data_IF_059376050048
#
_entry.id   IF_059376050048
#
_cell.length_a   1.000
_cell.length_b   1.000
_cell.length_c   1.000
_cell.angle_alpha   90.00
_cell.angle_beta   90.00
_cell.angle_gamma   90.00
#
_symmetry.space_group_name_H-M   'P 1'
#
loop_
_entity.id
_entity.type
_entity.pdbx_description
1 polymer ?
#
# COMPACT_ATOMS: atom_id res chain seq x y z
N UNK A 1 -35.91 49.33 20.37
CA UNK A 1 -35.55 49.21 19.20
C UNK A 1 -35.26 50.78 18.71
N UNK A 2 -33.97 50.72 17.56
CA UNK A 2 -33.39 51.62 17.50
C UNK A 2 -31.65 51.05 17.67
N UNK A 3 -31.21 50.32 16.35
CA UNK A 3 -30.16 51.05 15.65
C UNK A 3 -29.15 52.06 16.20
N UNK A 4 -27.78 51.40 15.37
CA UNK A 4 -26.37 52.26 15.58
C UNK A 4 -26.92 53.62 15.24
N UNK A 5 -25.84 54.29 16.63
CA UNK A 5 -25.24 55.61 16.04
C UNK A 5 -23.63 55.67 17.24
N UNK A 6 -22.32 56.30 16.34
CA UNK A 6 -21.44 56.59 16.78
C UNK A 6 -21.38 57.51 17.91
N UNK A 7 -20.47 57.30 18.79
CA UNK A 7 -19.40 58.62 19.84
C UNK A 7 -18.19 58.39 19.15
N UNK A 8 -17.63 59.26 18.67
CA UNK A 8 -16.29 59.75 18.50
C UNK A 8 -15.64 60.69 19.86
N UNK A 9 -14.85 60.55 20.04
CA UNK A 9 -13.05 60.54 20.80
C UNK A 9 -13.04 61.54 22.00
N UNK A 10 -12.55 62.19 22.55
CA UNK A 10 -11.33 62.16 22.28
C UNK A 10 -10.16 62.78 23.90
N UNK A 11 -8.46 61.99 23.10
CA UNK A 11 -7.48 62.58 23.85
C UNK A 11 -7.20 61.97 25.34
N UNK A 12 -5.93 61.67 25.66
CA UNK A 12 -5.02 61.88 26.68
C UNK A 12 -4.45 60.45 27.22
N UNK A 13 -3.00 60.83 26.70
CA UNK A 13 -1.61 60.83 27.49
C UNK A 13 -1.13 59.12 27.58
N UNK A 14 0.49 59.15 27.05
CA UNK A 14 1.36 58.23 26.94
C UNK A 14 1.83 58.37 28.06
N UNK A 15 2.32 57.42 28.36
CA UNK A 15 3.23 56.59 29.35
C UNK A 15 3.03 55.50 29.97
N UNK A 16 3.89 54.34 30.14
CA UNK A 16 5.33 53.98 29.46
C UNK A 16 5.82 52.99 30.20
N UNK A 17 7.29 52.48 29.77
CA UNK A 17 7.96 51.39 29.96
C UNK A 17 7.66 49.86 30.12
N UNK A 18 8.89 49.00 29.78
CA UNK A 18 9.04 47.71 29.84
C UNK A 18 8.83 46.63 28.58
N UNK A 19 9.99 47.12 27.77
CA UNK A 19 11.20 45.83 27.79
C UNK A 19 11.45 45.00 26.63
N UNK A 20 11.61 45.29 25.84
CA UNK A 20 12.75 44.01 24.75
C UNK A 20 11.71 42.35 24.55
N UNK A 21 12.43 42.07 23.72
CA UNK A 21 12.00 40.67 22.87
C UNK A 21 12.04 40.55 21.72
N UNK A 22 12.80 40.60 20.90
CA UNK A 22 13.37 39.38 19.20
C UNK A 22 11.93 39.56 18.80
N UNK A 23 11.76 40.18 17.34
CA UNK A 23 11.07 39.18 16.19
C UNK A 23 11.60 38.27 15.70
N UNK A 24 11.12 37.01 16.38
CA UNK A 24 11.42 35.45 15.93
C UNK A 24 10.31 34.89 14.82
N UNK A 25 10.37 34.90 13.58
CA UNK A 25 9.08 34.25 12.69
C UNK A 25 8.47 33.17 13.69
N UNK A 26 7.09 33.13 13.60
CA UNK A 26 6.31 32.15 13.96
C UNK A 26 6.23 30.68 14.11
N UNK A 27 7.20 29.84 14.74
CA UNK A 27 6.68 28.75 14.82
C UNK A 27 5.58 28.32 14.95
N UNK A 28 5.19 27.76 13.55
CA UNK A 28 3.97 27.06 13.64
C UNK A 28 3.64 26.21 14.76
N UNK A 29 2.51 26.05 15.62
CA UNK A 29 2.35 24.88 16.36
C UNK A 29 2.66 23.69 16.03
N UNK A 30 3.79 23.13 16.05
CA UNK A 30 3.63 21.60 15.80
C UNK A 30 2.14 21.35 17.21
N UNK A 31 1.37 20.87 16.41
CA UNK A 31 0.42 20.15 16.70
C UNK A 31 0.57 19.01 17.49
N UNK A 32 1.03 18.87 18.84
CA UNK A 32 1.32 18.29 19.75
C UNK A 32 -0.33 17.39 19.68
N UNK A 33 -0.62 16.24 19.09
CA UNK A 33 -1.86 15.85 19.20
C UNK A 33 -1.72 15.29 20.31
N UNK A 34 -2.24 15.31 21.40
CA UNK A 34 -2.97 14.81 22.57
C UNK A 34 -2.52 13.15 22.88
N UNK A 35 -1.64 13.06 23.65
CA UNK A 35 -1.84 11.57 23.55
C UNK A 35 -2.40 11.10 24.70
N UNK A 36 -3.77 10.93 24.66
CA UNK A 36 -4.39 10.92 25.94
C UNK A 36 -5.74 10.26 24.73
N UNK A 37 -5.01 9.79 23.60
CA UNK A 37 -6.45 9.33 22.12
C UNK A 37 -6.48 7.71 22.31
N UNK A 38 -8.25 7.72 22.42
CA UNK A 38 -8.69 6.35 22.18
C UNK A 38 -7.77 5.59 21.08
N UNK A 39 -8.16 4.48 20.83
CA UNK A 39 -7.42 3.68 19.87
C UNK A 39 -7.78 3.95 18.64
N UNK A 40 -6.76 4.50 17.82
CA UNK A 40 -6.84 5.18 16.33
C UNK A 40 -6.65 4.32 15.22
N UNK A 41 -7.22 4.34 13.76
CA UNK A 41 -6.84 4.08 13.00
C UNK A 41 -5.43 3.68 12.13
N UNK A 42 -5.12 5.31 12.73
CA UNK A 42 -3.35 5.15 12.66
C UNK A 42 -2.31 4.53 13.72
N UNK A 43 -2.79 4.13 14.80
CA UNK A 43 -2.10 2.98 15.46
C UNK A 43 -2.21 1.86 14.79
N UNK A 44 -3.10 1.38 14.24
CA UNK A 44 -3.27 0.10 13.62
C UNK A 44 -2.50 0.09 12.32
N UNK A 45 -2.91 1.04 11.80
CA UNK A 45 -1.69 1.45 10.29
C UNK A 45 -0.36 1.00 10.97
N UNK A 46 0.68 1.79 11.99
CA UNK A 46 1.79 1.74 12.31
C UNK A 46 2.39 0.44 13.14
N UNK A 47 1.45 0.08 13.83
CA UNK A 47 1.51 -1.30 14.31
C UNK A 47 1.84 -2.35 13.46
N UNK A 48 0.91 -2.64 12.46
CA UNK A 48 0.76 -3.38 11.44
C UNK A 48 2.02 -3.31 10.26
N UNK A 49 2.79 -1.87 10.01
CA UNK A 49 3.66 -1.61 9.30
C UNK A 49 4.82 -2.35 10.28
N UNK A 50 5.16 -1.81 11.42
CA UNK A 50 6.37 -2.20 12.51
C UNK A 50 6.44 -3.87 12.82
N UNK A 51 5.50 -4.67 13.13
CA UNK A 51 5.01 -5.50 13.21
C UNK A 51 4.84 -5.78 14.94
N UNK A 52 4.22 -5.16 15.45
CA UNK A 52 3.70 -4.85 16.86
C UNK A 52 2.44 -5.60 17.04
N UNK A 53 2.10 -7.33 16.85
CA UNK A 53 1.22 -8.01 16.96
C UNK A 53 0.62 -8.11 18.38
N UNK A 54 0.50 -7.39 19.20
CA UNK A 54 0.36 -7.38 20.46
C UNK A 54 -0.73 -6.04 20.59
N UNK A 55 0.08 -4.87 20.07
CA UNK A 55 -0.52 -4.12 19.93
C UNK A 55 -1.92 -4.17 18.74
N UNK A 56 -1.99 -4.59 17.38
CA UNK A 56 -2.54 -5.15 16.45
C UNK A 56 -4.02 -5.94 17.15
N UNK A 57 -3.42 -7.17 18.14
CA UNK A 57 -4.54 -7.71 18.73
C UNK A 57 -4.94 -6.89 19.72
N UNK A 58 -4.81 -5.94 20.61
CA UNK A 58 -5.36 -5.19 21.69
C UNK A 58 -6.59 -4.44 20.35
N UNK A 59 -5.91 -3.86 19.38
CA UNK A 59 -7.12 -2.66 18.47
C UNK A 59 -7.77 -3.45 18.08
N UNK A 60 -7.48 -5.12 17.78
CA UNK A 60 -8.86 -5.80 17.01
C UNK A 60 -9.36 -5.97 18.48
N UNK A 61 -9.34 -6.19 19.38
CA UNK A 61 -10.03 -6.99 20.74
C UNK A 61 -11.33 -5.52 20.88
N UNK A 62 -10.77 -4.40 20.85
CA UNK A 62 -11.47 -3.08 21.22
C UNK A 62 -12.82 -3.20 20.77
N UNK A 63 -12.98 -3.36 19.46
CA UNK A 63 -13.70 -3.38 17.99
C UNK A 63 -14.48 -1.92 18.29
N UNK A 64 -13.47 -0.83 18.47
CA UNK A 64 -13.81 0.41 18.05
C UNK A 64 -12.90 0.94 16.83
N UNK A 65 -11.76 0.63 15.92
CA UNK A 65 -11.39 0.32 15.28
C UNK A 65 -12.03 0.13 13.84
N UNK A 66 -11.68 0.55 12.55
CA UNK A 66 -12.17 0.22 11.54
C UNK A 66 -11.07 -0.67 10.82
N UNK A 67 -11.14 -2.05 10.93
CA UNK A 67 -9.69 -2.91 10.54
C UNK A 67 -9.49 -3.10 9.09
N UNK A 68 -10.59 -1.88 8.23
CA UNK A 68 -10.63 -1.90 6.62
C UNK A 68 -10.19 -0.22 6.15
N UNK A 69 -9.16 0.64 7.69
CA UNK A 69 -8.94 2.27 7.14
C UNK A 69 -7.66 1.88 6.49
N UNK A 70 -7.83 3.14 5.88
CA UNK A 70 -6.64 3.07 4.94
C UNK A 70 -6.00 4.70 5.28
N UNK A 71 -4.48 4.82 5.17
CA UNK A 71 -3.59 5.61 5.34
C UNK A 71 -4.19 6.83 3.98
N UNK A 72 -3.97 7.76 4.76
CA UNK A 72 -4.53 9.11 3.83
C UNK A 72 -3.90 9.47 2.22
N UNK A 73 -2.44 9.19 2.22
CA UNK A 73 -1.63 9.07 1.33
C UNK A 73 -1.63 8.12 -0.12
N UNK A 74 -1.41 7.19 0.44
CA UNK A 74 -1.90 5.94 -0.80
C UNK A 74 -2.63 5.09 -0.69
N UNK A 75 -3.91 5.20 0.31
CA UNK A 75 -4.79 4.34 0.46
C UNK A 75 -4.37 2.89 1.11
N UNK A 76 -3.20 2.74 1.73
CA UNK A 76 -2.81 1.49 2.42
C UNK A 76 -3.67 0.91 3.91
N UNK A 77 -4.39 -0.05 3.88
CA UNK A 77 -5.15 -0.82 4.92
C UNK A 77 -3.54 -1.34 5.67
N UNK A 78 -4.32 -1.93 6.80
CA UNK A 78 -3.16 -1.94 7.78
C UNK A 78 -2.90 -4.12 7.40
N UNK A 79 -3.83 -4.42 6.34
CA UNK A 79 -3.40 -5.96 5.47
C UNK A 79 -2.62 -5.65 4.40
N UNK A 80 -2.21 -4.38 3.84
CA UNK A 80 -1.47 -4.41 3.18
C UNK A 80 -0.13 -3.86 3.58
N UNK A 81 0.05 -2.98 4.50
CA UNK A 81 1.05 -2.45 5.37
C UNK A 81 1.73 -4.59 6.16
N UNK A 82 1.13 -4.98 6.73
CA UNK A 82 1.79 -6.09 7.07
C UNK A 82 1.96 -6.68 5.96
N UNK A 83 1.08 -7.26 4.77
CA UNK A 83 1.35 -8.39 4.04
C UNK A 83 2.80 -7.69 3.23
N UNK A 84 3.12 -6.60 3.24
CA UNK A 84 4.14 -5.61 2.65
C UNK A 84 5.44 -5.95 3.44
N UNK A 85 5.17 -5.76 4.71
CA UNK A 85 6.53 -6.49 5.89
C UNK A 85 6.63 -7.49 5.92
N UNK A 86 5.33 -8.27 5.84
CA UNK A 86 6.22 -10.03 5.77
C UNK A 86 5.42 -10.07 7.04
N UNK A 87 4.81 -9.55 7.91
CA UNK A 87 3.79 -9.44 9.26
C UNK A 87 3.07 -11.13 9.06
N UNK A 88 3.39 -12.34 8.62
CA UNK A 88 2.48 -13.64 8.58
C UNK A 88 1.25 -13.54 9.63
N UNK A 89 1.56 -13.00 11.32
CA UNK A 89 1.06 -12.93 12.28
C UNK A 89 0.02 -12.21 12.43
N UNK A 90 0.05 -11.27 11.80
CA UNK A 90 -0.67 -9.76 12.06
C UNK A 90 -1.84 -9.97 10.74
N UNK A 91 -0.92 -10.31 9.51
CA UNK A 91 -2.13 -10.66 8.10
C UNK A 91 -3.14 -11.74 8.85
N UNK A 92 -2.95 -12.54 9.65
CA UNK A 92 -4.14 -13.74 10.38
C UNK A 92 -4.81 -12.98 11.44
N UNK A 93 -4.41 -12.39 12.05
CA UNK A 93 -5.02 -11.93 12.62
C UNK A 93 -6.45 -10.59 12.18
N UNK A 94 -5.79 -9.68 11.34
CA UNK A 94 -6.37 -8.98 10.22
C UNK A 94 -7.32 -9.56 9.31
N UNK A 95 -7.57 -10.55 9.01
CA UNK A 95 -8.26 -11.84 8.23
C UNK A 95 -9.42 -12.25 9.00
N UNK A 96 -8.77 -12.79 9.88
CA UNK A 96 -9.63 -13.01 10.64
C UNK A 96 -10.91 -12.22 11.66
N UNK A 97 -10.15 -10.92 11.96
CA UNK A 97 -11.02 -9.93 12.74
C UNK A 97 -11.72 -9.18 11.26
N UNK A 98 -11.94 -9.91 10.16
CA UNK A 98 -12.49 -9.55 8.92
C UNK A 98 -12.17 -8.84 7.82
N UNK A 99 -10.87 -8.23 8.03
CA UNK A 99 -10.26 -7.45 6.84
C UNK A 99 -10.46 -8.02 5.31
N UNK A 100 -10.74 -6.97 4.27
CA UNK A 100 -11.02 -7.35 3.42
C UNK A 100 -9.82 -7.69 2.87
N UNK A 101 -9.57 -8.88 1.78
CA UNK A 101 -8.60 -9.59 1.16
C UNK A 101 -8.28 -8.54 -0.17
N UNK A 102 -9.03 -8.60 -0.67
CA UNK A 102 -9.23 -7.55 -2.12
C UNK A 102 -9.21 -6.32 -2.05
N UNK A 103 -8.68 -5.70 -0.92
CA UNK A 103 -8.53 -3.83 -0.90
C UNK A 103 -7.56 -3.34 -1.51
N UNK A 104 -7.76 -1.98 -2.11
CA UNK A 104 -7.44 -1.46 -3.11
C UNK A 104 -6.94 -0.40 -2.62
N UNK A 105 -5.08 -0.01 -2.95
CA UNK A 105 -4.95 1.41 -2.57
C UNK A 105 -4.65 2.45 -3.88
N UNK A 106 -4.21 3.49 -3.99
CA UNK A 106 -4.72 4.41 -5.07
C UNK A 106 -3.90 4.13 -6.44
N UNK A 107 -2.79 3.46 -6.63
CA UNK A 107 -2.48 1.83 -7.33
C UNK A 107 -2.85 1.21 -7.78
N UNK A 108 -4.46 0.88 -7.40
CA UNK A 108 -5.56 -0.66 -7.62
C UNK A 108 -4.36 -1.49 -7.09
N UNK A 109 -3.33 -1.91 -6.48
CA UNK A 109 -2.79 -3.04 -5.38
C UNK A 109 -3.69 -3.64 -4.79
N UNK A 110 -3.43 -5.37 -4.41
CA UNK A 110 -4.27 -5.73 -3.75
C UNK A 110 -3.17 -6.25 -2.82
N UNK A 111 -3.35 -6.38 -1.06
CA UNK A 111 -2.55 -7.27 -0.38
C UNK A 111 -2.00 -7.81 -1.15
N UNK A 112 -2.27 -9.02 -2.02
CA UNK A 112 -1.42 -10.43 -2.33
C UNK A 112 -0.24 -9.46 -3.33
N UNK A 113 -1.17 -8.40 -3.98
CA UNK A 113 0.23 -7.66 -4.68
C UNK A 113 1.46 -7.13 -4.01
N UNK A 114 1.06 -6.20 -2.78
CA UNK A 114 1.97 -5.64 -1.92
C UNK A 114 3.06 -7.13 -1.77
N UNK A 115 2.28 -8.10 -1.24
CA UNK A 115 3.53 -9.31 -0.61
C UNK A 115 4.21 -10.26 -1.98
N UNK A 116 3.66 -10.21 -3.02
CA UNK A 116 4.42 -10.52 -3.85
C UNK A 116 5.33 -9.63 -4.21
N UNK A 117 5.53 -8.28 -4.74
CA UNK A 117 6.19 -7.39 -4.82
C UNK A 117 7.38 -7.55 -4.06
N UNK A 118 6.78 -7.33 -2.56
CA UNK A 118 7.73 -7.34 -1.43
C UNK A 118 8.46 -8.87 -1.22
N UNK A 119 8.06 -9.82 -1.70
CA UNK A 119 9.17 -11.30 -1.60
C UNK A 119 8.48 -12.03 -0.33
N UNK A 120 7.32 -11.81 0.15
CA UNK A 120 6.60 -12.23 1.20
C UNK A 120 6.30 -13.91 0.64
N UNK A 121 6.80 -14.92 0.54
CA UNK A 121 6.27 -15.99 -0.30
C UNK A 121 4.94 -16.61 0.89
N UNK A 122 5.56 -16.74 2.24
CA UNK A 122 4.39 -17.44 2.79
C UNK A 122 3.21 -16.67 3.21
N UNK A 123 2.75 -15.32 3.40
CA UNK A 123 2.13 -14.14 2.99
C UNK A 123 1.15 -14.46 1.88
N UNK A 124 2.20 -14.68 0.74
CA UNK A 124 1.38 -14.72 -0.68
C UNK A 124 1.01 -16.21 -0.46
N UNK A 125 1.37 -16.98 0.15
CA UNK A 125 1.00 -18.25 0.07
C UNK A 125 -0.60 -18.49 0.74
N UNK A 126 -0.88 -17.88 1.88
CA UNK A 126 -1.77 -17.75 2.76
C UNK A 126 -2.75 -16.63 1.99
N UNK A 127 -2.58 -15.56 1.65
CA UNK A 127 -3.54 -15.02 1.04
C UNK A 127 -4.32 -15.76 -0.09
N UNK A 128 -3.53 -16.30 -0.76
CA UNK A 128 -3.85 -17.16 -2.15
C UNK A 128 -4.98 -18.36 -1.60
N UNK A 129 -4.66 -18.47 -0.49
CA UNK A 129 -5.44 -19.72 0.43
C UNK A 129 -6.69 -19.30 0.65
N UNK A 130 -6.60 -17.92 1.08
CA UNK A 130 -7.96 -16.88 1.59
C UNK A 130 -9.01 -16.49 0.51
N UNK A 131 -8.10 -17.47 -0.86
CA UNK A 131 -9.14 -16.72 -1.75
C UNK A 131 -8.94 -15.25 -2.44
N UNK A 132 -7.87 -14.78 -2.03
CA UNK A 132 -7.06 -13.58 -3.28
C UNK A 132 -7.01 -13.58 -4.37
N UNK A 133 -7.39 -12.63 -5.85
CA UNK A 133 -7.60 -12.93 -6.48
C UNK A 133 -6.09 -13.13 -7.32
N UNK A 134 -5.95 -14.01 -7.71
CA UNK A 134 -4.21 -13.95 -8.33
C UNK A 134 -4.36 -13.21 -9.97
N UNK A 135 -5.64 -13.26 -10.43
CA UNK A 135 -5.53 -12.73 -11.72
C UNK A 135 -5.59 -10.89 -11.23
N UNK A 136 -5.13 -10.12 -10.25
CA UNK A 136 -5.41 -8.91 -9.79
C UNK A 136 -4.42 -7.96 -10.68
N UNK A 137 -5.16 -6.77 -11.11
CA UNK A 137 -4.46 -5.83 -11.62
C UNK A 137 -4.32 -4.34 -11.47
N UNK A 138 -2.86 -3.83 -11.24
CA UNK A 138 -3.08 -2.56 -10.80
C UNK A 138 -3.16 -1.62 -11.73
N UNK A 139 -3.25 -0.25 -11.46
CA UNK A 139 -3.91 0.76 -12.57
C UNK A 139 -3.55 1.00 -13.75
N UNK A 140 -2.49 0.17 -14.02
CA UNK A 140 -1.41 0.06 -15.62
C UNK A 140 -1.83 -1.47 -15.93
N UNK A 141 -2.32 -1.94 -15.20
CA UNK A 141 -2.96 -3.32 -15.78
C UNK A 141 -2.17 -4.12 -15.59
N UNK A 142 -0.82 -3.91 -14.59
CA UNK A 142 -0.20 -5.23 -14.29
C UNK A 142 -0.81 -6.24 -13.32
N UNK A 143 -0.57 -7.73 -14.05
CA UNK A 143 -1.06 -8.17 -12.77
C UNK A 143 0.06 -8.52 -11.70
N UNK A 144 -0.21 -9.42 -10.34
CA UNK A 144 0.32 -9.67 -9.55
C UNK A 144 1.72 -10.99 -10.36
N UNK A 145 1.51 -11.53 -11.02
CA UNK A 145 2.53 -12.12 -11.86
C UNK A 145 3.35 -11.83 -12.53
N UNK A 146 2.88 -10.21 -12.75
CA UNK A 146 4.27 -9.62 -13.92
C UNK A 146 4.72 -9.12 -12.64
N UNK A 147 4.46 -8.71 -11.83
CA UNK A 147 5.27 -7.35 -10.48
C UNK A 147 6.01 -8.22 -10.42
N UNK A 148 5.80 -9.32 -9.52
CA UNK A 148 6.88 -10.51 -9.27
C UNK A 148 8.06 -10.81 -10.13
N UNK A 149 7.72 -11.08 -11.12
CA UNK A 149 8.55 -11.15 -12.43
C UNK A 149 9.48 -10.30 -13.16
N UNK A 150 9.15 -8.86 -12.44
CA UNK A 150 9.78 -7.38 -12.54
C UNK A 150 10.63 -6.73 -11.90
N UNK A 151 10.07 -7.59 -10.11
CA UNK A 151 11.48 -7.58 -8.85
C UNK A 151 11.95 -9.04 -9.32
N UNK A 152 12.01 -9.68 -9.84
CA UNK A 152 12.55 -11.12 -9.74
C UNK A 152 12.34 -12.30 -8.69
N UNK A 153 11.27 -11.87 -8.34
CA UNK A 153 10.55 -12.89 -7.18
C UNK A 153 10.28 -14.60 -8.38
N UNK A 154 11.31 -14.92 -8.46
CA UNK A 154 10.56 -16.61 -9.25
C UNK A 154 9.86 -17.62 -8.54
N UNK A 155 10.27 -18.01 -6.95
CA UNK A 155 9.73 -18.31 -6.49
C UNK A 155 8.29 -17.79 -6.22
N UNK A 156 7.69 -16.79 -5.99
CA UNK A 156 6.23 -16.04 -6.14
C UNK A 156 5.62 -16.35 -7.05
N UNK A 157 6.26 -16.46 -8.23
CA UNK A 157 5.80 -16.74 -9.59
C UNK A 157 5.34 -18.02 -10.06
N UNK A 158 6.34 -19.22 -9.75
CA UNK A 158 5.91 -20.76 -9.08
C UNK A 158 4.60 -20.68 -8.66
N UNK A 159 4.51 -20.16 -7.02
CA UNK A 159 3.42 -20.06 -6.41
C UNK A 159 2.13 -19.89 -7.01
N UNK A 160 2.59 -18.51 -7.78
CA UNK A 160 1.32 -17.91 -8.57
C UNK A 160 0.21 -18.88 -9.71
N UNK A 161 1.48 -19.52 -10.66
CA UNK A 161 1.38 -19.82 -11.73
C UNK A 161 0.76 -21.57 -11.24
N UNK A 162 0.78 -21.78 -9.98
CA UNK A 162 0.18 -23.08 -9.20
C UNK A 162 -1.10 -22.76 -9.46
N UNK A 163 -1.59 -22.00 -9.51
CA UNK A 163 -3.52 -21.75 -9.74
C UNK A 163 -3.64 -21.60 -10.98
N UNK A 164 -4.77 -22.49 -11.29
CA UNK A 164 -5.36 -22.15 -12.83
C UNK A 164 -5.51 -20.94 -13.63
N UNK A 165 -6.00 -20.06 -12.59
CA UNK A 165 -6.87 -18.89 -12.41
C UNK A 165 -5.27 -17.88 -13.19
N UNK A 166 -4.11 -17.82 -12.79
CA UNK A 166 -3.16 -16.84 -13.48
C UNK A 166 -3.19 -17.24 -14.84
N UNK A 167 -3.38 -15.94 -15.48
CA UNK A 167 -2.84 -16.00 -16.67
C UNK A 167 -1.34 -15.58 -17.23
N UNK A 168 -0.82 -16.63 -17.35
CA UNK A 168 0.58 -16.30 -17.71
C UNK A 168 1.11 -15.53 -18.53
N UNK A 169 0.37 -15.77 -20.00
CA UNK A 169 0.72 -14.10 -20.88
C UNK A 169 -0.41 -13.18 -20.83
N UNK A 170 -0.51 -12.42 -19.49
CA UNK A 170 -1.10 -11.07 -19.54
C UNK A 170 -0.18 -10.60 -19.80
N UNK A 171 -1.04 -9.44 -20.64
CA UNK A 171 -0.61 -8.22 -20.88
C UNK A 171 -0.54 -6.90 -20.19
N UNK A 172 0.54 -6.42 -20.07
CA UNK A 172 0.33 -4.70 -19.42
C UNK A 172 -0.92 -4.06 -19.83
N UNK A 173 -0.86 -2.34 -19.79
CA UNK A 173 -1.78 -1.60 -20.35
C UNK A 173 -0.33 -1.20 -21.57
N UNK A 174 0.93 -1.19 -21.14
CA UNK A 174 1.84 -1.36 -22.16
C UNK A 174 1.80 -1.83 -23.54
N UNK A 175 1.02 -3.04 -22.89
CA UNK A 175 1.13 -4.31 -23.93
C UNK A 175 2.21 -5.65 -23.60
N UNK A 176 2.92 -5.19 -23.13
CA UNK A 176 4.25 -6.13 -22.12
C UNK A 176 3.93 -7.24 -21.70
N UNK A 177 3.99 -8.56 -21.68
CA UNK A 177 3.70 -9.26 -20.83
C UNK A 177 5.25 -9.39 -19.77
N UNK A 178 4.65 -10.28 -18.73
CA UNK A 178 5.89 -10.92 -17.76
C UNK A 178 7.14 -10.72 -18.76
N UNK A 179 6.79 -12.06 -19.13
CA UNK A 179 8.22 -12.93 -20.04
C UNK A 179 9.20 -11.65 -21.08
N UNK A 180 8.41 -10.79 -21.91
CA UNK A 180 9.00 -9.38 -22.67
C UNK A 180 9.58 -8.35 -21.67
N UNK A 181 8.90 -7.87 -20.31
CA UNK A 181 9.89 -7.44 -19.40
C UNK A 181 10.66 -8.44 -19.32
N UNK A 182 10.75 -9.31 -18.49
CA UNK A 182 12.21 -9.99 -18.24
C UNK A 182 13.67 -10.15 -19.41
N UNK A 183 12.64 -10.46 -21.03
CA UNK A 183 13.53 -10.06 -22.01
C UNK A 183 14.59 -8.87 -22.07
N UNK A 184 13.69 -7.93 -22.10
CA UNK A 184 13.57 -6.44 -22.25
C UNK A 184 14.95 -5.86 -21.18
N UNK A 185 14.67 -6.04 -20.35
CA UNK A 185 15.50 -5.67 -18.81
C UNK A 185 16.83 -6.87 -18.58
N UNK A 186 16.84 -7.85 -19.51
CA UNK A 186 17.97 -8.91 -19.29
C UNK A 186 17.93 -9.76 -17.74
N UNK A 187 16.25 -9.68 -17.48
CA UNK A 187 16.18 -10.98 -16.27
C UNK A 187 15.82 -12.30 -17.11
N UNK A 188 17.16 -12.80 -17.28
CA UNK A 188 17.46 -14.04 -18.28
C UNK A 188 17.02 -15.24 -17.21
N UNK A 189 17.23 -15.55 -15.53
CA UNK A 189 16.53 -16.46 -15.33
C UNK A 189 14.93 -16.16 -15.01
N UNK A 190 14.52 -15.48 -15.30
CA UNK A 190 13.21 -15.18 -15.30
C UNK A 190 11.95 -15.43 -16.31
N UNK A 191 12.71 -14.94 -17.96
CA UNK A 191 13.00 -15.67 -18.77
C UNK A 191 12.42 -16.72 -19.04
N UNK A 192 13.65 -17.71 -18.82
CA UNK A 192 13.85 -19.21 -18.92
C UNK A 192 13.02 -19.93 -18.11
N UNK A 193 12.71 -19.57 -16.38
CA UNK A 193 11.35 -19.89 -16.46
C UNK A 193 10.51 -19.88 -16.65
N UNK A 194 9.53 -18.77 -16.93
CA UNK A 194 8.18 -18.43 -18.01
C UNK A 194 8.43 -19.13 -19.06
N UNK A 195 9.42 -18.84 -19.89
CA UNK A 195 9.78 -20.07 -21.18
C UNK A 195 9.05 -21.14 -20.82
N UNK A 196 9.54 -22.10 -19.37
CA UNK A 196 9.77 -23.27 -19.15
C UNK A 196 8.34 -23.91 -18.20
N UNK A 197 7.43 -22.85 -17.86
CA UNK A 197 5.70 -22.91 -17.86
C UNK A 197 5.18 -22.48 -19.15
N UNK A 198 5.75 -22.65 -20.39
CA UNK A 198 4.95 -22.20 -21.53
C UNK A 198 4.40 -20.57 -21.68
N UNK A 199 5.42 -20.11 -21.22
CA UNK A 199 4.66 -18.41 -21.83
C UNK A 199 5.29 -18.37 -23.18
N UNK A 200 4.90 -17.23 -23.91
CA UNK A 200 4.64 -16.78 -25.06
C UNK A 200 5.39 -15.48 -25.07
N UNK A 201 6.20 -15.46 -25.90
CA UNK A 201 7.00 -13.94 -25.72
C UNK A 201 6.25 -13.03 -27.12
N UNK A 202 5.84 -12.21 -26.95
CA UNK A 202 5.00 -11.01 -28.23
C UNK A 202 6.21 -10.78 -29.26
N UNK A 203 7.71 -11.06 -28.77
CA UNK A 203 8.43 -10.75 -29.69
C UNK A 203 9.35 -11.32 -30.79
N UNK A 204 9.58 -12.76 -30.61
CA UNK A 204 9.60 -13.80 -31.59
C UNK A 204 8.31 -13.75 -32.25
N UNK A 205 6.95 -13.62 -32.71
CA UNK A 205 6.12 -13.76 -33.41
C UNK A 205 6.47 -13.12 -34.70
N UNK A 206 7.31 -11.91 -34.12
CA UNK A 206 7.39 -11.15 -35.74
C UNK A 206 9.26 -11.56 -36.79
N UNK A 207 9.99 -12.01 -36.05
CA UNK A 207 11.37 -12.04 -36.46
C UNK A 207 11.23 -13.90 -36.98
N UNK A 208 10.43 -14.88 -36.63
CA UNK A 208 10.34 -16.23 -37.49
C UNK A 208 9.01 -16.72 -38.65
N UNK A 209 8.43 -15.40 -39.21
CA UNK A 209 7.63 -15.12 -40.58
C UNK A 209 8.28 -15.37 -41.78
N UNK A 210 9.93 -15.15 -41.63
CA UNK A 210 10.54 -15.08 -42.72
C UNK A 210 11.21 -16.29 -42.88
N UNK A 211 11.24 -17.30 -43.53
CA UNK A 211 11.37 -18.81 -44.04
C UNK A 211 11.04 -18.89 -45.30
#
# INVERSE_FOLDING_TARGET
MFSWADCAAPFGCLNGNGVDGEDQPTKLPVETRDFSDGMTSEMLLESAETGDVEAVERIIKSGVVDINAVDEVDSYSALMMSAEAGHLDIVKALKDAGAEVEIRDSYGRTPLYAAAVAGHIEVVRYLVHQGADVGALDCENRSVLWACCAVRRIDIAAVLLENSDCNLNAVAGSGESAIDFAIKHGHAEVAEFLRGQGAIDTHYGRLNVHH
#
